data_IF_170048444614
#
_entry.id   IF_170048444614
#
_cell.length_a   1.000
_cell.length_b   1.000
_cell.length_c   1.000
_cell.angle_alpha   90.00
_cell.angle_beta   90.00
_cell.angle_gamma   90.00
#
_symmetry.space_group_name_H-M   'P 1'
#
loop_
_entity.id
_entity.type
_entity.pdbx_description
1 polymer ?
#
# COMPACT_ATOMS: atom_id res chain seq x y z
N UNK A 1 28.20 -24.90 -17.82
CA UNK A 1 27.41 -25.61 -19.97
C UNK A 1 25.90 -25.92 -19.22
N UNK A 2 25.38 -24.40 -19.87
CA UNK A 2 23.95 -24.72 -19.57
C UNK A 2 23.20 -25.59 -20.69
N UNK A 3 22.57 -26.88 -20.85
CA UNK A 3 22.29 -27.02 -22.39
C UNK A 3 20.72 -26.97 -22.64
N UNK A 4 20.57 -26.36 -23.57
CA UNK A 4 19.53 -25.60 -24.51
C UNK A 4 18.48 -27.30 -24.37
N UNK A 5 17.43 -27.03 -23.47
CA UNK A 5 16.49 -27.83 -23.85
C UNK A 5 15.57 -27.42 -24.33
N UNK A 6 15.31 -27.06 -25.30
CA UNK A 6 14.23 -26.36 -26.37
C UNK A 6 13.91 -27.65 -26.61
N UNK A 7 12.46 -27.86 -26.03
CA UNK A 7 11.77 -28.77 -26.73
C UNK A 7 11.74 -29.05 -27.99
N UNK A 8 11.78 -30.39 -28.58
CA UNK A 8 11.62 -30.15 -29.76
C UNK A 8 10.06 -30.49 -30.37
N UNK A 9 9.66 -29.69 -31.59
CA UNK A 9 8.38 -29.79 -32.06
C UNK A 9 7.86 -30.80 -32.52
N UNK A 10 8.92 -32.17 -32.55
CA UNK A 10 8.47 -33.40 -32.80
C UNK A 10 7.87 -34.14 -31.75
N UNK A 11 8.03 -33.79 -30.29
CA UNK A 11 7.29 -34.41 -29.26
C UNK A 11 6.36 -33.65 -28.80
N UNK A 12 5.87 -32.89 -29.28
CA UNK A 12 4.52 -32.17 -29.11
C UNK A 12 3.53 -32.56 -30.32
N UNK A 13 4.52 -32.51 -31.57
CA UNK A 13 3.20 -33.40 -32.66
C UNK A 13 3.06 -34.59 -33.06
N UNK A 14 4.15 -35.52 -32.19
CA UNK A 14 3.58 -36.70 -31.82
C UNK A 14 2.56 -36.90 -30.49
N UNK A 15 2.60 -36.40 -29.56
CA UNK A 15 1.82 -36.09 -28.56
C UNK A 15 0.30 -35.85 -29.28
N UNK A 16 0.12 -34.81 -29.99
CA UNK A 16 -0.85 -34.24 -30.51
C UNK A 16 -1.63 -35.80 -32.01
N UNK A 17 -0.73 -36.33 -32.19
CA UNK A 17 -1.13 -37.34 -33.51
C UNK A 17 -1.62 -38.03 -32.54
N UNK A 18 -0.78 -39.06 -30.96
CA UNK A 18 -1.45 -39.72 -30.90
C UNK A 18 -2.84 -39.83 -29.89
N UNK A 19 -3.35 -38.42 -29.35
CA UNK A 19 -4.70 -38.30 -29.02
C UNK A 19 -5.46 -37.58 -29.58
N UNK A 20 -5.07 -37.99 -30.93
CA UNK A 20 -6.41 -37.55 -31.98
C UNK A 20 -6.50 -38.67 -32.61
N UNK A 21 -5.67 -39.83 -32.16
CA UNK A 21 -6.67 -41.25 -32.50
C UNK A 21 -7.41 -42.08 -31.71
N UNK A 22 -7.68 -41.21 -30.45
CA UNK A 22 -8.77 -41.63 -29.76
C UNK A 22 -10.15 -41.41 -29.92
N UNK A 23 -11.27 -41.95 -30.35
CA UNK A 23 -12.08 -41.68 -30.94
C UNK A 23 -13.68 -40.97 -30.33
N UNK A 24 -13.51 -39.49 -30.40
CA UNK A 24 -14.51 -38.53 -30.38
C UNK A 24 -14.12 -37.82 -31.18
N UNK A 25 -15.09 -37.44 -32.64
CA UNK A 25 -14.93 -36.11 -33.37
C UNK A 25 -14.96 -34.86 -32.91
N UNK A 26 -14.22 -33.97 -32.89
CA UNK A 26 -13.78 -32.79 -33.03
C UNK A 26 -13.42 -31.72 -31.62
N UNK A 27 -12.70 -32.37 -30.81
CA UNK A 27 -11.73 -32.04 -30.13
C UNK A 27 -10.12 -31.54 -30.52
N UNK A 28 -9.92 -30.24 -30.58
CA UNK A 28 -9.00 -29.47 -30.88
C UNK A 28 -8.18 -29.43 -29.26
N UNK A 29 -7.10 -29.64 -29.97
CA UNK A 29 -5.69 -29.96 -28.69
C UNK A 29 -4.86 -28.80 -29.13
N UNK A 30 -4.62 -27.94 -28.67
CA UNK A 30 -4.10 -26.29 -28.91
C UNK A 30 -3.13 -26.55 -27.53
N UNK A 31 -1.86 -25.40 -27.79
CA UNK A 31 -0.99 -24.99 -27.19
C UNK A 31 -1.54 -23.39 -26.42
N UNK A 32 -1.12 -23.06 -25.07
CA UNK A 32 -1.66 -22.06 -24.97
C UNK A 32 -1.83 -20.98 -25.95
N UNK A 33 -0.60 -20.71 -26.32
CA UNK A 33 -0.80 -19.37 -28.22
C UNK A 33 -1.51 -19.37 -28.76
N UNK A 34 -2.10 -21.07 -29.19
CA UNK A 34 -2.95 -21.30 -29.77
C UNK A 34 -4.41 -21.52 -29.65
N UNK A 35 -4.41 -21.53 -28.21
CA UNK A 35 -5.76 -21.50 -27.00
C UNK A 35 -6.23 -19.91 -26.56
N UNK A 36 -5.01 -18.88 -26.49
CA UNK A 36 -5.03 -17.83 -26.76
C UNK A 36 -5.61 -16.94 -27.96
N UNK A 37 -4.90 -17.19 -29.05
CA UNK A 37 -5.10 -16.70 -30.18
C UNK A 37 -6.71 -16.91 -30.82
N UNK A 38 -6.71 -18.44 -30.80
CA UNK A 38 -8.37 -18.82 -30.76
C UNK A 38 -9.24 -18.04 -29.99
N UNK A 39 -9.04 -17.84 -29.26
CA UNK A 39 -9.94 -17.63 -27.79
C UNK A 39 -10.44 -16.01 -27.99
N UNK A 40 -9.74 -15.17 -28.74
CA UNK A 40 -9.05 -14.12 -28.87
C UNK A 40 -10.23 -13.61 -29.92
N UNK A 41 -9.69 -14.19 -30.70
CA UNK A 41 -10.83 -14.07 -32.01
C UNK A 41 -12.06 -14.24 -31.62
N UNK A 42 -12.77 -15.23 -31.15
CA UNK A 42 -14.06 -15.85 -30.42
C UNK A 42 -14.57 -14.86 -29.79
N UNK A 43 -13.60 -14.23 -28.53
CA UNK A 43 -14.21 -12.91 -27.68
C UNK A 43 -14.36 -12.20 -28.98
N UNK A 44 -13.66 -11.32 -29.97
CA UNK A 44 -13.63 -10.11 -30.33
C UNK A 44 -15.13 -10.70 -31.45
N UNK A 45 -15.48 -11.61 -31.71
CA UNK A 45 -17.05 -11.84 -32.14
C UNK A 45 -18.20 -11.72 -31.22
N UNK A 46 -17.92 -12.15 -30.14
CA UNK A 46 -18.82 -12.52 -29.11
C UNK A 46 -19.34 -10.84 -28.82
N UNK A 47 -21.20 -10.89 -29.14
CA UNK A 47 -22.00 -9.12 -28.69
C UNK A 47 -21.61 -9.27 -27.34
N UNK A 48 -21.69 -9.78 -26.91
CA UNK A 48 -22.23 -9.49 -25.37
C UNK A 48 -20.58 -8.61 -24.49
N UNK A 49 -19.28 -9.32 -25.44
CA UNK A 49 -18.03 -8.78 -25.10
C UNK A 49 -18.38 -7.58 -25.79
N UNK A 50 -18.54 -7.10 -26.64
CA UNK A 50 -18.50 -6.25 -27.29
C UNK A 50 -19.46 -4.96 -26.79
N UNK A 51 -20.69 -5.11 -26.30
CA UNK A 51 -21.42 -4.60 -25.26
C UNK A 51 -20.73 -3.97 -24.35
N UNK A 52 -20.08 -4.59 -23.46
CA UNK A 52 -19.32 -4.65 -22.29
C UNK A 52 -18.08 -3.85 -23.12
N UNK A 53 -17.34 -3.51 -23.75
CA UNK A 53 -16.45 -2.97 -24.33
C UNK A 53 -16.99 -1.71 -24.39
N UNK A 54 -17.90 -1.62 -25.21
CA UNK A 54 -18.76 -0.18 -25.60
C UNK A 54 -19.20 0.44 -24.35
N UNK A 55 -19.65 0.01 -23.64
CA UNK A 55 -19.74 0.47 -22.14
C UNK A 55 -18.79 0.95 -21.04
N UNK A 56 -17.86 0.38 -21.56
CA UNK A 56 -16.37 0.50 -20.73
C UNK A 56 -15.87 1.91 -21.66
N UNK A 57 -16.00 2.57 -22.36
CA UNK A 57 -15.47 3.29 -23.45
C UNK A 57 -16.48 4.75 -23.12
N UNK A 58 -17.93 4.54 -23.16
CA UNK A 58 -18.37 5.30 -23.17
C UNK A 58 -19.01 6.27 -21.70
N UNK A 59 -18.90 5.26 -20.58
CA UNK A 59 -18.47 5.58 -18.92
C UNK A 59 -16.79 5.86 -18.30
N UNK A 60 -16.27 5.54 -19.17
CA UNK A 60 -14.91 5.85 -19.23
C UNK A 60 -13.92 6.77 -17.82
N UNK A 61 -15.05 7.74 -17.77
CA UNK A 61 -14.52 8.85 -16.81
C UNK A 61 -15.57 8.80 -15.61
N UNK A 62 -16.03 7.55 -15.42
CA UNK A 62 -16.66 7.22 -14.26
C UNK A 62 -16.54 6.10 -13.58
N UNK A 63 -15.81 5.24 -14.24
CA UNK A 63 -15.54 3.80 -13.52
C UNK A 63 -14.23 3.94 -12.65
N UNK A 64 -14.70 3.69 -11.72
CA UNK A 64 -13.52 3.47 -10.42
C UNK A 64 -13.22 2.23 -10.89
N UNK A 65 -12.20 1.87 -11.02
CA UNK A 65 -11.17 0.79 -11.17
C UNK A 65 -10.65 0.14 -9.91
N UNK A 66 -11.51 0.01 -9.38
CA UNK A 66 -11.15 -0.71 -7.61
C UNK A 66 -11.18 -2.54 -8.01
N UNK A 67 -10.77 -3.33 -6.99
CA UNK A 67 -10.51 -4.39 -6.98
C UNK A 67 -11.44 -5.15 -6.99
N UNK A 68 -13.11 -4.82 -6.46
CA UNK A 68 -13.96 -5.27 -7.15
C UNK A 68 -14.73 -5.13 -8.29
N UNK A 69 -14.44 -4.20 -9.08
CA UNK A 69 -13.89 -4.21 -11.11
C UNK A 69 -13.49 -4.99 -11.43
N UNK A 70 -12.35 -5.47 -10.63
CA UNK A 70 -11.29 -6.45 -10.93
C UNK A 70 -11.87 -7.67 -11.16
N UNK A 71 -12.39 -8.03 -9.70
CA UNK A 71 -12.90 -9.37 -9.52
C UNK A 71 -13.97 -9.82 -10.90
N UNK A 72 -15.01 -8.40 -10.60
CA UNK A 72 -16.35 -8.78 -11.75
C UNK A 72 -15.65 -9.13 -12.98
N UNK A 73 -15.00 -8.01 -13.62
CA UNK A 73 -14.43 -8.07 -14.98
C UNK A 73 -13.73 -9.43 -15.04
N UNK A 74 -12.83 -10.06 -14.31
CA UNK A 74 -12.19 -11.07 -14.50
C UNK A 74 -12.96 -12.49 -14.40
N UNK A 75 -13.94 -12.93 -13.32
CA UNK A 75 -14.98 -13.43 -13.36
C UNK A 75 -15.73 -13.94 -14.50
N UNK A 76 -16.08 -12.25 -15.64
CA UNK A 76 -17.16 -12.60 -16.09
C UNK A 76 -15.87 -12.69 -17.77
N UNK A 77 -15.05 -12.76 -17.82
CA UNK A 77 -13.59 -13.20 -18.90
C UNK A 77 -13.62 -14.96 -18.19
N UNK A 78 -13.12 -15.05 -17.26
CA UNK A 78 -13.35 -16.36 -16.97
C UNK A 78 -14.49 -17.75 -17.41
N UNK A 79 -16.09 -17.15 -17.13
CA UNK A 79 -16.53 -17.99 -17.56
C UNK A 79 -17.18 -17.47 -19.10
N UNK A 80 -16.74 -16.59 -19.62
CA UNK A 80 -16.66 -16.15 -21.41
C UNK A 80 -15.81 -17.72 -21.78
N UNK A 81 -14.33 -17.36 -21.56
CA UNK A 81 -13.53 -18.73 -22.06
C UNK A 81 -13.82 -20.26 -21.57
N UNK A 82 -14.42 -19.97 -20.42
CA UNK A 82 -14.39 -21.63 -19.99
C UNK A 82 -15.60 -21.84 -21.34
N UNK A 83 -16.72 -21.13 -20.84
CA UNK A 83 -17.93 -21.78 -22.23
C UNK A 83 -17.35 -21.82 -23.51
N UNK A 84 -16.47 -21.30 -23.91
CA UNK A 84 -15.54 -21.33 -25.04
C UNK A 84 -14.87 -21.97 -25.45
N UNK A 85 -14.04 -22.66 -24.41
CA UNK A 85 -13.42 -24.05 -24.43
C UNK A 85 -14.39 -25.10 -24.60
N UNK A 86 -15.20 -25.04 -23.84
CA UNK A 86 -16.21 -26.22 -23.82
C UNK A 86 -16.99 -26.41 -24.85
N UNK A 87 -17.71 -25.17 -25.68
CA UNK A 87 -18.60 -25.49 -26.72
C UNK A 87 -18.04 -25.72 -28.02
N UNK A 88 -16.51 -25.43 -28.07
CA UNK A 88 -15.74 -25.87 -28.95
C UNK A 88 -14.85 -27.25 -29.15
N UNK A 89 -15.02 -27.87 -27.68
CA UNK A 89 -14.26 -28.94 -27.56
C UNK A 89 -12.49 -28.74 -27.62
N UNK A 90 -12.41 -27.40 -27.50
CA UNK A 90 -10.91 -27.07 -27.09
C UNK A 90 -10.18 -27.59 -25.75
N UNK A 91 -9.21 -28.17 -25.97
CA UNK A 91 -8.07 -28.65 -25.11
C UNK A 91 -6.97 -27.90 -24.88
N UNK A 92 -6.10 -27.84 -23.68
CA UNK A 92 -5.26 -26.87 -23.71
C UNK A 92 -3.92 -27.39 -23.14
N UNK A 93 -2.82 -27.55 -23.66
CA UNK A 93 -1.73 -28.25 -23.07
C UNK A 93 -0.97 -26.90 -22.51
N UNK A 94 -0.20 -27.22 -21.69
CA UNK A 94 1.30 -27.02 -20.98
C UNK A 94 2.63 -27.70 -20.87
N UNK A 95 3.70 -27.28 -21.32
CA UNK A 95 4.73 -27.55 -21.36
C UNK A 95 5.22 -27.31 -20.00
N UNK A 96 6.08 -28.37 -19.06
CA UNK A 96 6.84 -28.27 -18.07
C UNK A 96 7.86 -27.58 -18.05
N UNK A 97 9.00 -27.08 -17.27
CA UNK A 97 9.98 -26.85 -16.90
C UNK A 97 10.93 -27.78 -17.67
N UNK A 98 10.57 -29.15 -17.17
CA UNK A 98 11.31 -30.49 -17.57
C UNK A 98 10.83 -30.90 -18.50
N UNK A 99 10.12 -29.86 -19.79
CA UNK A 99 10.19 -30.53 -20.83
C UNK A 99 8.45 -31.39 -21.34
N UNK A 100 8.01 -31.95 -20.52
CA UNK A 100 6.60 -32.54 -20.43
C UNK A 100 5.74 -31.67 -20.68
N UNK A 101 5.02 -32.33 -21.30
CA UNK A 101 3.74 -31.98 -21.84
C UNK A 101 2.47 -32.42 -21.42
N UNK A 102 2.00 -31.73 -20.70
CA UNK A 102 0.16 -32.06 -19.82
C UNK A 102 -0.65 -31.10 -20.51
N UNK A 103 -1.94 -32.23 -20.47
CA UNK A 103 -2.93 -31.73 -20.68
C UNK A 103 -3.90 -31.08 -19.66
N UNK A 104 -3.93 -29.27 -19.12
CA UNK A 104 -4.72 -28.68 -18.22
C UNK A 104 -6.37 -28.85 -17.82
N UNK A 105 -6.32 -28.35 -16.84
CA UNK A 105 -7.88 -28.87 -16.68
C UNK A 105 -8.81 -27.71 -17.51
N UNK A 106 -9.89 -27.60 -17.28
CA UNK A 106 -10.73 -26.76 -18.20
C UNK A 106 -10.67 -25.47 -17.44
N UNK A 107 -10.65 -25.45 -16.08
CA UNK A 107 -10.93 -24.53 -14.95
C UNK A 107 -9.82 -23.75 -14.84
N UNK A 108 -8.71 -24.79 -15.42
CA UNK A 108 -7.34 -24.31 -15.06
C UNK A 108 -6.88 -23.34 -15.78
N UNK A 109 -7.50 -23.93 -17.40
CA UNK A 109 -6.95 -23.02 -18.51
C UNK A 109 -7.81 -21.95 -18.96
N UNK A 110 -9.11 -21.93 -18.50
CA UNK A 110 -9.52 -20.64 -18.65
C UNK A 110 -9.17 -19.99 -17.63
N UNK A 111 -8.96 -20.38 -16.22
CA UNK A 111 -8.35 -19.09 -15.63
C UNK A 111 -7.08 -18.50 -15.95
N UNK A 112 -5.97 -19.46 -16.23
CA UNK A 112 -4.49 -19.18 -16.75
C UNK A 112 -4.69 -17.97 -17.97
N UNK A 113 -5.54 -18.16 -19.03
CA UNK A 113 -6.55 -17.60 -20.54
C UNK A 113 -6.67 -16.26 -19.59
N UNK A 114 -8.20 -16.32 -18.81
CA UNK A 114 -8.60 -14.64 -18.39
C UNK A 114 -7.41 -14.03 -17.81
N UNK A 115 -6.49 -14.37 -16.78
CA UNK A 115 -5.35 -13.65 -16.29
C UNK A 115 -4.41 -13.44 -17.40
N UNK A 116 -4.19 -14.03 -18.43
CA UNK A 116 -3.20 -13.02 -19.57
C UNK A 116 -4.22 -12.31 -20.23
N UNK A 117 -5.88 -12.57 -20.38
CA UNK A 117 -5.96 -11.30 -20.94
C UNK A 117 -7.11 -10.16 -20.60
N UNK A 118 -7.33 -10.26 -19.10
CA UNK A 118 -8.00 -9.22 -18.29
C UNK A 118 -6.82 -8.91 -16.72
N UNK A 119 -6.37 -10.12 -16.51
CA UNK A 119 -5.78 -10.32 -15.30
C UNK A 119 -4.07 -9.98 -14.96
N UNK A 120 -3.51 -10.41 -13.95
CA UNK A 120 -2.35 -10.29 -13.73
C UNK A 120 -1.29 -11.17 -14.07
N UNK A 121 -1.82 -12.06 -15.49
CA UNK A 121 -1.05 -13.12 -16.03
C UNK A 121 -0.37 -13.90 -14.84
N UNK A 122 0.97 -14.54 -15.43
CA UNK A 122 1.68 -15.77 -14.48
C UNK A 122 2.17 -14.78 -13.17
N UNK A 123 1.34 -13.61 -12.60
CA UNK A 123 1.36 -12.69 -11.45
C UNK A 123 0.07 -13.06 -10.97
N UNK A 124 -0.92 -14.05 -11.15
CA UNK A 124 -2.18 -13.72 -10.87
C UNK A 124 -2.63 -14.13 -9.70
N UNK A 125 -1.52 -15.50 -9.16
CA UNK A 125 -1.78 -15.97 -8.00
C UNK A 125 -0.94 -15.33 -6.68
N UNK A 126 0.29 -14.76 -7.58
CA UNK A 126 0.87 -13.69 -6.13
C UNK A 126 -0.09 -12.67 -6.19
N UNK A 127 -0.64 -12.24 -6.64
CA UNK A 127 -1.84 -10.86 -6.69
C UNK A 127 -2.83 -11.52 -5.48
N UNK A 128 -3.02 -12.92 -5.55
CA UNK A 128 -4.13 -13.65 -4.95
C UNK A 128 -3.64 -13.82 -3.52
N UNK A 129 -2.73 -14.26 -3.59
CA UNK A 129 -1.88 -14.37 -2.23
C UNK A 129 -2.00 -13.38 -1.08
N UNK A 130 -2.43 -12.99 0.13
CA UNK A 130 -2.33 -12.11 1.07
C UNK A 130 -0.89 -12.17 1.91
N UNK A 131 -0.31 -13.09 1.59
CA UNK A 131 1.19 -13.56 2.53
C UNK A 131 1.94 -12.63 1.65
N UNK A 132 2.20 -12.60 0.40
CA UNK A 132 3.09 -11.38 -0.40
C UNK A 132 2.57 -10.17 -0.81
N UNK A 133 3.38 -9.18 -0.07
CA UNK A 133 3.06 -7.73 -0.23
C UNK A 133 3.87 -6.97 -1.50
N UNK A 134 4.58 -7.45 -1.49
CA UNK A 134 5.43 -6.58 -3.07
C UNK A 134 6.14 -7.90 -3.60
N UNK A 135 6.09 -7.59 -5.53
CA UNK A 135 5.90 -8.17 -6.78
C UNK A 135 7.25 -7.86 -6.80
N UNK A 136 8.32 -8.39 -7.40
CA UNK A 136 9.73 -7.55 -8.08
C UNK A 136 9.70 -8.04 -9.87
N UNK A 137 9.32 -7.78 -10.47
CA UNK A 137 9.93 -8.50 -11.97
C UNK A 137 11.02 -7.62 -11.96
N UNK A 138 11.99 -8.50 -12.37
CA UNK A 138 13.54 -8.19 -12.48
C UNK A 138 13.65 -8.48 -14.31
N UNK A 139 13.00 -9.43 -14.91
CA UNK A 139 12.75 -9.23 -16.35
C UNK A 139 11.95 -10.70 -16.48
N UNK A 140 11.78 -10.55 -17.73
CA UNK A 140 10.49 -11.66 -18.08
C UNK A 140 10.53 -13.55 -17.09
N UNK A 141 11.49 -13.43 -17.23
CA UNK A 141 12.14 -14.97 -16.48
C UNK A 141 12.73 -14.93 -15.39
N UNK A 142 12.64 -13.59 -14.31
CA UNK A 142 13.12 -13.43 -13.59
C UNK A 142 12.22 -12.89 -12.60
N UNK A 143 11.39 -12.95 -11.59
CA UNK A 143 10.46 -12.81 -11.16
C UNK A 143 10.68 -12.80 -9.02
N UNK A 144 10.98 -12.04 -8.22
CA UNK A 144 10.68 -12.11 -7.58
C UNK A 144 9.98 -11.35 -6.33
N UNK A 145 9.35 -11.96 -5.10
CA UNK A 145 8.08 -11.88 -4.24
C UNK A 145 8.61 -11.29 -2.67
N UNK A 146 8.11 -10.50 -2.17
CA UNK A 146 8.69 -9.91 -0.72
C UNK A 146 6.93 -11.23 -0.11
N UNK A 147 7.31 -11.92 0.53
CA UNK A 147 6.05 -12.70 1.22
C UNK A 147 7.07 -13.11 3.15
N UNK A 148 5.43 -12.70 3.98
CA UNK A 148 5.93 -12.72 5.17
C UNK A 148 7.30 -11.93 5.51
N UNK A 149 7.39 -10.56 5.05
CA UNK A 149 8.60 -9.37 5.12
C UNK A 149 10.06 -10.49 4.85
N UNK A 150 9.82 -11.62 3.68
CA UNK A 150 11.44 -12.21 3.23
C UNK A 150 11.14 -12.57 1.56
N UNK A 151 12.04 -11.86 1.00
CA UNK A 151 12.67 -11.92 -0.63
C UNK A 151 12.67 -13.22 -1.00
N UNK A 152 11.57 -14.35 -1.70
CA UNK A 152 12.13 -15.54 -2.50
C UNK A 152 11.70 -15.41 -3.64
N UNK A 153 12.21 -16.20 -4.67
CA UNK A 153 12.36 -16.57 -5.55
C UNK A 153 10.88 -17.03 -6.09
N UNK A 154 9.80 -15.93 -7.18
CA UNK A 154 8.72 -16.46 -7.85
C UNK A 154 8.74 -17.95 -8.60
N UNK A 155 7.94 -18.66 -8.72
CA UNK A 155 7.87 -19.98 -9.11
C UNK A 155 7.46 -19.95 -10.48
N UNK A 156 6.39 -19.19 -10.80
CA UNK A 156 6.03 -19.02 -11.95
C UNK A 156 6.95 -17.97 -13.37
N UNK A 157 7.08 -17.36 -14.56
CA UNK A 157 7.56 -16.65 -15.12
C UNK A 157 6.31 -16.28 -16.38
N UNK A 158 6.61 -14.94 -17.05
CA UNK A 158 6.25 -14.79 -18.30
C UNK A 158 6.21 -15.72 -19.11
N UNK A 159 5.73 -16.36 -20.21
CA UNK A 159 5.87 -17.59 -21.84
C UNK A 159 7.03 -17.00 -22.09
N UNK A 160 7.26 -15.39 -22.73
CA UNK A 160 8.00 -14.92 -23.05
C UNK A 160 8.41 -13.53 -23.05
N UNK A 161 9.34 -12.71 -23.23
CA UNK A 161 9.60 -11.70 -23.47
C UNK A 161 8.57 -10.89 -24.22
N UNK A 162 8.37 -10.77 -24.95
CA UNK A 162 7.08 -10.33 -25.50
C UNK A 162 5.41 -10.58 -25.56
N UNK A 163 5.32 -11.52 -24.63
CA UNK A 163 4.13 -11.48 -23.47
C UNK A 163 4.60 -10.42 -22.46
N UNK A 164 5.06 -10.48 -21.71
CA UNK A 164 5.71 -9.91 -20.71
C UNK A 164 5.38 -8.48 -21.09
N UNK A 165 5.97 -7.99 -22.45
CA UNK A 165 5.74 -6.37 -22.58
C UNK A 165 4.49 -5.83 -23.21
N UNK A 166 3.30 -7.13 -23.74
CA UNK A 166 2.19 -6.93 -24.08
C UNK A 166 1.58 -6.78 -22.91
N UNK A 167 1.81 -7.78 -21.77
CA UNK A 167 0.94 -7.48 -20.18
C UNK A 167 2.18 -6.20 -19.65
N UNK A 168 2.79 -5.24 -19.74
CA UNK A 168 3.08 -3.99 -19.44
C UNK A 168 2.52 -3.16 -20.24
N UNK A 169 1.80 -2.96 -21.40
CA UNK A 169 1.52 -2.53 -22.16
C UNK A 169 -0.36 -1.98 -21.86
N UNK A 170 -0.79 -3.63 -21.48
CA UNK A 170 -2.22 -3.60 -20.95
C UNK A 170 -2.39 -2.68 -20.17
N UNK A 171 -1.47 -3.58 -19.06
CA UNK A 171 -1.59 -2.35 -17.20
C UNK A 171 -1.87 -1.24 -17.29
N UNK A 172 -0.73 -0.88 -18.21
CA UNK A 172 -0.48 0.56 -18.39
C UNK A 172 -1.68 1.47 -19.45
N UNK A 173 -1.97 1.00 -19.91
CA UNK A 173 -3.12 1.44 -20.59
C UNK A 173 -4.29 1.23 -19.67
N UNK A 174 -4.63 0.11 -19.24
CA UNK A 174 -5.94 0.24 -18.20
C UNK A 174 -5.65 1.46 -16.91
N UNK A 175 -3.91 1.83 -16.40
CA UNK A 175 -4.40 2.92 -15.80
C UNK A 175 -4.24 4.20 -16.42
N UNK A 176 -4.43 4.46 -17.69
CA UNK A 176 -4.15 5.39 -18.56
C UNK A 176 -3.10 6.19 -18.21
N UNK A 177 -2.39 5.48 -18.74
CA UNK A 177 -0.92 5.62 -18.26
C UNK A 177 0.07 4.95 -19.81
N UNK A 178 1.23 5.25 -20.06
CA UNK A 178 1.93 4.87 -21.53
C UNK A 178 3.57 4.51 -20.99
N UNK A 179 4.12 3.37 -21.72
CA UNK A 179 6.05 3.54 -21.68
C UNK A 179 6.03 3.98 -22.93
N UNK A 180 7.02 4.49 -23.06
CA UNK A 180 7.53 4.98 -24.45
C UNK A 180 9.53 5.15 -24.61
N UNK A 181 9.60 5.67 -25.45
CA UNK A 181 11.15 5.64 -25.99
C UNK A 181 12.08 7.14 -25.60
N UNK A 182 10.61 7.95 -25.09
CA UNK A 182 10.49 9.51 -25.03
C UNK A 182 10.57 9.88 -24.13
N UNK A 183 9.72 10.72 -23.41
CA UNK A 183 9.43 11.25 -22.25
C UNK A 183 8.84 10.45 -20.72
N UNK A 184 7.98 9.18 -21.02
CA UNK A 184 7.53 7.95 -20.32
C UNK A 184 8.73 7.11 -20.20
N UNK A 185 9.61 6.92 -19.50
CA UNK A 185 10.80 5.82 -19.48
C UNK A 185 10.64 5.09 -18.28
N UNK A 186 9.97 5.94 -17.33
CA UNK A 186 9.76 5.45 -16.03
C UNK A 186 8.73 5.95 -15.92
N UNK A 187 7.48 5.06 -15.01
CA UNK A 187 5.67 5.23 -14.64
C UNK A 187 5.78 4.64 -13.83
N UNK A 188 5.09 5.59 -13.11
CA UNK A 188 4.62 5.38 -11.41
C UNK A 188 3.00 5.16 -12.04
N UNK A 189 2.33 3.84 -11.54
CA UNK A 189 1.04 3.68 -11.91
C UNK A 189 0.28 3.40 -10.79
N UNK A 190 -1.17 3.50 -10.97
CA UNK A 190 -1.64 3.06 -9.52
C UNK A 190 -3.08 2.45 -10.49
N UNK A 191 -3.66 0.61 -10.30
CA UNK A 191 -4.54 -0.06 -10.78
C UNK A 191 -4.97 -1.17 -10.01
N UNK A 192 -6.08 -1.47 -9.80
CA UNK A 192 -7.28 -1.91 -8.86
C UNK A 192 -6.73 -1.80 -7.42
N UNK A 193 -5.86 -0.56 -7.02
CA UNK A 193 -5.71 -0.35 -5.70
C UNK A 193 -4.34 -0.90 -5.31
N UNK A 194 -3.71 -1.15 -6.53
CA UNK A 194 -2.32 -1.64 -5.92
C UNK A 194 -1.11 -0.58 -6.61
N UNK A 195 -0.28 -0.31 -6.08
CA UNK A 195 0.91 0.33 -7.03
C UNK A 195 1.70 -0.31 -7.94
N UNK A 196 2.61 0.36 -8.84
CA UNK A 196 3.12 -0.31 -9.50
C UNK A 196 4.20 0.85 -10.34
N UNK A 197 5.18 0.44 -10.48
CA UNK A 197 6.46 1.35 -11.07
C UNK A 197 7.27 0.43 -12.85
N UNK A 198 7.38 0.67 -13.24
CA UNK A 198 7.90 0.46 -14.29
C UNK A 198 8.61 1.22 -15.41
N UNK A 199 10.02 0.48 -15.17
CA UNK A 199 11.45 1.26 -16.01
C UNK A 199 11.31 0.54 -17.15
N UNK A 200 11.62 1.36 -18.14
CA UNK A 200 11.99 0.81 -19.26
C UNK A 200 13.33 0.48 -20.17
N UNK A 201 13.18 -0.83 -20.73
CA UNK A 201 14.29 -1.59 -20.80
C UNK A 201 15.53 -0.47 -21.40
N UNK A 202 15.07 0.40 -22.37
CA UNK A 202 16.45 1.65 -22.55
C UNK A 202 16.97 2.02 -20.99
N UNK A 203 16.71 1.94 -19.99
CA UNK A 203 17.16 2.18 -18.53
C UNK A 203 17.49 1.06 -18.30
N UNK A 204 16.85 0.27 -17.85
CA UNK A 204 16.94 -1.01 -16.88
C UNK A 204 17.38 -1.89 -18.60
N UNK A 205 18.55 -2.24 -17.75
CA UNK A 205 19.85 -3.42 -18.79
C UNK A 205 19.46 -4.69 -18.55
N UNK A 206 18.58 -5.03 -18.48
CA UNK A 206 18.20 -6.46 -17.80
C UNK A 206 16.92 -7.01 -18.87
N UNK A 207 16.52 -5.69 -18.94
CA UNK A 207 14.65 -5.88 -19.54
C UNK A 207 13.77 -5.05 -19.11
N UNK A 208 12.41 -4.41 -19.49
CA UNK A 208 11.44 -3.89 -18.55
C UNK A 208 11.64 -4.61 -17.05
N UNK A 209 12.13 -3.47 -16.33
CA UNK A 209 11.66 -4.20 -15.00
C UNK A 209 10.06 -2.88 -14.30
N UNK A 210 9.37 -4.75 -13.44
CA UNK A 210 8.08 -3.94 -12.63
C UNK A 210 8.45 -3.78 -11.31
N UNK A 211 7.84 -3.37 -10.68
CA UNK A 211 8.07 -3.22 -9.16
C UNK A 211 6.42 -3.04 -9.23
N UNK A 212 5.78 -4.10 -7.97
CA UNK A 212 4.11 -3.19 -8.10
C UNK A 212 3.99 -4.22 -5.88
N UNK A 213 3.74 -2.92 -5.53
CA UNK A 213 3.20 -3.07 -4.08
C UNK A 213 1.58 -3.29 -4.10
N UNK A 214 0.84 -4.50 -3.10
CA UNK A 214 0.00 -4.83 -2.73
C UNK A 214 -0.45 -3.92 -1.99
N UNK A 215 -1.83 -3.78 -2.17
CA UNK A 215 -2.56 -3.29 -0.77
C UNK A 215 -3.40 -4.35 -0.19
N UNK A 216 -3.64 -4.30 0.87
CA UNK A 216 -4.56 -5.99 1.55
C UNK A 216 -5.44 -5.51 1.23
N UNK A 217 -6.39 -6.33 1.12
CA UNK A 217 -8.35 -6.72 1.25
C UNK A 217 -8.05 -6.34 2.51
N UNK A 218 -7.66 -7.11 3.32
CA UNK A 218 -8.25 -6.82 5.01
C UNK A 218 -7.59 -6.09 5.30
N UNK A 219 -7.96 -4.84 5.85
CA UNK A 219 -6.78 -4.10 6.83
C UNK A 219 -6.56 -4.50 8.28
N UNK A 220 -5.53 -4.75 8.49
CA UNK A 220 -4.99 -5.17 9.62
C UNK A 220 -5.58 -4.13 11.31
N UNK A 221 -6.15 -4.97 12.05
CA UNK A 221 -7.18 -4.36 13.24
C UNK A 221 -6.07 -4.42 13.92
N UNK A 222 -6.51 -3.09 14.95
CA UNK A 222 -5.61 -3.34 16.28
C UNK A 222 -5.16 -4.06 17.19
N UNK A 223 -6.84 -5.59 17.06
CA UNK A 223 -6.51 -6.61 17.89
C UNK A 223 -5.18 -7.28 17.36
N UNK A 224 -5.15 -7.82 15.58
CA UNK A 224 -4.11 -8.07 14.99
C UNK A 224 -2.56 -7.73 15.65
N UNK A 225 -2.56 -6.36 15.39
CA UNK A 225 -1.59 -5.69 16.50
C UNK A 225 -1.25 -6.28 17.45
N UNK A 226 -1.96 -6.14 18.38
CA UNK A 226 -1.88 -7.03 19.93
C UNK A 226 -0.92 -7.86 19.77
N UNK A 227 -1.74 -8.90 18.99
CA UNK A 227 -1.31 -10.11 18.89
C UNK A 227 -0.10 -10.68 18.71
N UNK A 228 0.34 -9.66 17.42
CA UNK A 228 1.56 -9.45 17.02
C UNK A 228 2.90 -8.65 18.03
N UNK A 229 2.35 -8.64 19.29
CA UNK A 229 2.93 -7.67 19.54
C UNK A 229 3.68 -6.27 18.81
N UNK A 230 2.99 -5.79 18.39
CA UNK A 230 3.32 -3.96 18.21
C UNK A 230 3.41 -3.13 19.43
N UNK A 231 2.37 -3.27 19.86
CA UNK A 231 2.53 -3.04 21.31
C UNK A 231 1.67 -3.47 22.20
N UNK A 232 1.71 -3.15 23.67
CA UNK A 232 0.58 -3.71 24.78
C UNK A 232 -0.47 -3.06 24.37
N UNK A 233 -1.45 -4.06 25.58
CA UNK A 233 -3.06 -3.47 25.33
C UNK A 233 -2.83 -1.66 26.24
N UNK A 234 -2.01 -1.39 27.19
CA UNK A 234 -2.21 -0.55 27.87
C UNK A 234 -1.14 0.98 27.11
N UNK A 235 -0.19 0.43 26.19
CA UNK A 235 0.26 1.23 25.46
C UNK A 235 -0.43 1.91 24.11
N UNK A 236 -1.55 0.40 23.40
CA UNK A 236 -2.42 1.10 22.50
C UNK A 236 -3.92 1.97 23.61
N UNK A 237 -4.41 1.67 24.58
CA UNK A 237 -5.17 2.37 25.22
C UNK A 237 -4.86 3.75 25.40
N UNK A 238 -3.50 3.97 25.80
CA UNK A 238 -2.99 5.26 25.93
C UNK A 238 -3.04 6.27 24.81
N UNK A 239 -2.23 5.34 23.37
CA UNK A 239 -2.12 6.46 22.43
C UNK A 239 -4.08 6.67 22.10
N UNK A 240 -4.86 5.70 22.16
CA UNK A 240 -5.74 5.59 21.87
C UNK A 240 -6.88 7.15 22.72
N UNK A 241 -7.09 6.91 24.07
CA UNK A 241 -7.13 8.37 24.53
C UNK A 241 -6.28 9.44 23.86
N UNK A 242 -4.95 9.92 23.99
CA UNK A 242 -4.35 10.74 23.19
C UNK A 242 -5.28 11.27 21.66
N UNK A 243 -5.62 10.10 21.25
CA UNK A 243 -6.20 10.11 19.88
C UNK A 243 -7.40 11.14 20.29
N UNK A 244 -8.32 10.17 20.83
CA UNK A 244 -9.49 11.01 21.16
C UNK A 244 -9.50 12.33 21.50
N UNK A 245 -8.59 12.54 22.46
CA UNK A 245 -8.35 13.89 23.17
C UNK A 245 -7.64 14.75 21.95
N UNK A 246 -7.78 14.53 20.82
CA UNK A 246 -7.81 15.91 19.75
C UNK A 246 -6.13 16.27 19.73
N UNK A 247 -4.98 15.36 20.10
CA UNK A 247 -3.50 15.85 20.16
C UNK A 247 -2.82 15.58 18.73
N UNK A 248 -1.58 16.29 18.49
CA UNK A 248 -1.03 16.20 17.29
C UNK A 248 -0.03 15.22 17.54
N UNK A 249 0.08 14.64 16.67
CA UNK A 249 0.85 13.10 16.58
C UNK A 249 1.95 13.10 15.55
N UNK A 250 3.00 12.80 15.33
CA UNK A 250 4.01 12.06 14.45
C UNK A 250 3.71 10.67 14.54
N UNK A 251 4.02 9.94 13.73
CA UNK A 251 3.72 8.38 14.01
C UNK A 251 4.94 8.06 13.03
N UNK A 252 6.08 7.60 13.38
CA UNK A 252 7.51 7.78 12.11
C UNK A 252 8.35 6.74 12.56
N UNK A 253 9.13 5.91 11.51
CA UNK A 253 9.60 4.84 11.73
C UNK A 253 10.46 4.77 10.47
N UNK A 254 10.99 3.66 10.23
CA UNK A 254 11.82 3.15 8.66
C UNK A 254 10.82 2.70 7.78
N UNK A 255 11.30 3.02 6.65
CA UNK A 255 10.46 2.08 5.02
C UNK A 255 10.19 0.59 5.62
N UNK A 256 8.88 0.68 4.95
CA UNK A 256 8.50 -0.70 5.67
C UNK A 256 7.82 -1.45 7.29
N UNK A 257 8.53 -0.21 8.01
CA UNK A 257 7.77 -0.59 9.22
C UNK A 257 6.45 -0.68 9.31
N UNK A 258 5.51 -0.32 8.95
CA UNK A 258 3.78 -0.49 8.50
C UNK A 258 3.72 0.68 9.35
N UNK A 259 3.93 1.88 9.29
CA UNK A 259 3.33 2.95 9.86
C UNK A 259 1.93 3.23 9.57
N UNK A 260 1.64 3.02 8.36
CA UNK A 260 0.50 3.62 7.79
C UNK A 260 -0.67 2.74 7.83
N UNK A 261 0.09 1.13 8.11
CA UNK A 261 -1.58 0.39 8.73
C UNK A 261 -1.65 0.51 10.32
N UNK A 262 -0.36 1.03 11.04
CA UNK A 262 -0.61 0.94 12.62
C UNK A 262 -1.50 2.38 13.25
N UNK A 263 -1.15 3.58 12.20
CA UNK A 263 -1.87 4.44 12.28
C UNK A 263 -3.84 4.26 12.15
N UNK A 264 -3.65 3.77 10.66
CA UNK A 264 -5.11 2.94 10.30
C UNK A 264 -5.86 2.22 11.02
N UNK A 265 -5.12 1.49 11.31
CA UNK A 265 -5.65 0.40 12.87
C UNK A 265 -6.01 1.34 14.32
N UNK A 266 -5.24 2.50 14.78
CA UNK A 266 -5.84 2.89 15.68
C UNK A 266 -7.10 4.02 15.28
N UNK A 267 -6.42 4.75 14.12
CA UNK A 267 -7.53 5.57 14.17
C UNK A 267 -8.87 5.15 13.62
N UNK A 268 -9.08 3.40 13.09
CA UNK A 268 -10.46 2.95 12.81
C UNK A 268 -11.26 2.53 14.17
N UNK A 269 -9.99 2.34 15.24
CA UNK A 269 -10.57 1.89 16.34
C UNK A 269 -11.00 2.98 17.36
N UNK A 270 -10.30 4.25 17.18
CA UNK A 270 -10.82 5.20 18.27
C UNK A 270 -11.88 6.27 17.92
N UNK A 271 -10.96 6.38 16.52
CA UNK A 271 -11.93 7.54 15.99
C UNK A 271 -13.43 7.22 15.81
N UNK A 272 -13.39 6.43 14.78
CA UNK A 272 -14.74 5.81 14.37
C UNK A 272 -15.82 5.95 15.19
N UNK A 273 -15.66 5.17 16.72
CA UNK A 273 -16.76 5.37 17.64
C UNK A 273 -17.49 7.14 18.00
N UNK A 274 -16.33 7.98 18.07
CA UNK A 274 -16.50 9.26 17.93
C UNK A 274 -17.60 10.30 17.33
N UNK A 275 -17.88 9.67 15.84
CA UNK A 275 -18.42 10.46 14.53
C UNK A 275 -18.18 11.62 14.72
N UNK A 276 -16.80 12.24 14.78
CA UNK A 276 -15.82 13.57 14.70
C UNK A 276 -15.54 13.49 12.74
N UNK A 277 -15.70 14.17 12.45
CA UNK A 277 -15.22 15.10 10.87
C UNK A 277 -13.97 14.99 11.45
N UNK A 278 -13.45 13.87 9.88
CA UNK A 278 -11.88 13.89 9.64
C UNK A 278 -11.53 13.97 8.09
N UNK A 279 -10.44 14.46 7.61
CA UNK A 279 -9.90 14.86 6.82
C UNK A 279 -8.78 13.63 6.38
N UNK A 280 -8.79 13.10 5.45
CA UNK A 280 -7.57 12.13 4.90
C UNK A 280 -6.96 12.60 4.11
N UNK A 281 -5.44 13.33 3.63
CA UNK A 281 -5.21 13.11 2.63
C UNK A 281 -3.33 12.69 2.58
N UNK A 282 -3.67 12.13 0.94
CA UNK A 282 -2.78 11.10 0.57
C UNK A 282 -2.21 11.19 -0.65
N UNK A 283 -1.20 10.94 -1.29
CA UNK A 283 -0.54 10.59 -2.27
C UNK A 283 -1.79 9.61 -3.12
N UNK A 284 -1.77 8.34 -2.36
CA UNK A 284 -2.09 7.46 -3.11
C UNK A 284 -3.09 6.89 -2.02
N UNK A 285 -4.55 6.45 -1.91
CA UNK A 285 -5.32 6.20 -0.63
C UNK A 285 -4.67 4.97 -0.25
N UNK A 286 -4.43 4.85 1.00
CA UNK A 286 -4.21 3.91 2.06
C UNK A 286 -4.62 3.65 3.44
N UNK A 287 -5.21 4.90 3.88
CA UNK A 287 -5.71 4.63 5.18
C UNK A 287 -7.23 3.86 5.43
N UNK A 288 -7.99 4.69 4.12
CA UNK A 288 -9.08 3.74 4.38
C UNK A 288 -10.08 3.83 5.38
N UNK A 289 -10.46 5.44 6.26
CA UNK A 289 -11.01 5.33 7.39
C UNK A 289 -12.31 4.79 7.27
N UNK A 290 -13.49 3.86 8.45
CA UNK A 290 -14.19 3.44 8.61
C UNK A 290 -15.43 4.63 9.27
N UNK A 291 -14.65 5.62 9.45
CA UNK A 291 -15.66 7.02 10.46
C UNK A 291 -16.49 6.87 8.98
N UNK A 292 -17.54 6.97 9.46
CA UNK A 292 -18.82 7.84 8.07
C UNK A 292 -18.71 9.41 7.88
N UNK A 293 -17.99 10.22 9.03
CA UNK A 293 -17.66 11.40 8.85
C UNK A 293 -16.41 11.77 8.40
N UNK A 294 -15.80 10.94 7.45
CA UNK A 294 -14.35 10.91 6.72
C UNK A 294 -14.80 11.68 5.17
N UNK A 295 -13.54 12.18 4.96
CA UNK A 295 -13.40 12.91 3.76
C UNK A 295 -11.67 12.33 3.44
N UNK A 296 -12.19 11.75 2.11
CA UNK A 296 -10.48 11.50 1.53
C UNK A 296 -10.02 11.67 0.65
N UNK A 297 -9.14 12.90 0.50
CA UNK A 297 -8.18 13.81 -0.54
C UNK A 297 -7.24 13.18 -1.19
N UNK A 298 -6.90 13.09 -2.13
CA UNK A 298 -5.88 12.97 -3.18
C UNK A 298 -4.82 13.61 -3.60
N UNK A 299 -4.01 13.94 -3.86
CA UNK A 299 -3.74 14.96 -4.84
C UNK A 299 -3.54 13.94 -6.34
N UNK A 300 -3.59 14.94 -7.01
CA UNK A 300 -4.10 14.88 -8.80
C UNK A 300 -2.77 15.34 -9.15
N UNK A 301 -1.94 14.59 -9.71
CA UNK A 301 -0.62 15.03 -10.09
C UNK A 301 -0.62 15.18 -12.10
N UNK A 302 -0.42 16.12 -12.53
CA UNK A 302 -0.69 16.57 -13.92
C UNK A 302 0.93 17.10 -14.64
N UNK A 303 0.95 16.99 -15.23
CA UNK A 303 2.12 17.59 -16.33
C UNK A 303 2.51 18.92 -16.62
N UNK A 304 1.00 19.75 -16.28
CA UNK A 304 0.99 21.39 -16.02
C UNK A 304 0.81 21.41 -14.36
N UNK A 305 1.86 22.58 -13.82
CA UNK A 305 1.85 22.72 -12.51
C UNK A 305 0.68 23.12 -11.92
N UNK A 306 0.10 23.84 -13.38
CA UNK A 306 -1.11 24.78 -12.55
C UNK A 306 -2.32 23.89 -12.27
N UNK A 307 -1.97 22.79 -13.18
CA UNK A 307 -3.63 22.16 -12.67
C UNK A 307 -3.29 21.13 -11.65
N UNK A 308 -1.85 20.53 -11.74
CA UNK A 308 -1.33 20.02 -10.46
C UNK A 308 -1.98 20.32 -9.23
N UNK A 309 -2.74 19.39 -8.38
CA UNK A 309 -2.83 19.09 -6.71
C UNK A 309 -2.12 19.11 -6.15
N UNK A 310 -1.25 19.18 -5.39
CA UNK A 310 -0.08 18.83 -4.14
C UNK A 310 -0.96 18.29 -2.96
N UNK A 311 0.11 17.58 -2.15
CA UNK A 311 -0.67 17.54 -0.97
C UNK A 311 -0.67 18.59 0.24
N UNK A 312 0.56 19.32 0.00
CA UNK A 312 0.19 20.93 0.31
C UNK A 312 -1.00 21.34 0.07
N UNK A 313 -1.57 21.62 -0.97
CA UNK A 313 -2.88 22.44 -1.17
C UNK A 313 -4.18 21.66 -0.40
N UNK A 314 -3.92 20.05 -0.87
CA UNK A 314 -5.09 19.55 -0.03
C UNK A 314 -4.70 19.96 1.29
N UNK A 315 -4.10 19.87 2.27
CA UNK A 315 -3.76 20.55 3.72
C UNK A 315 -4.08 22.11 3.72
N UNK A 316 -3.73 22.92 2.75
CA UNK A 316 -4.58 24.66 3.14
C UNK A 316 -6.28 24.24 2.48
N UNK A 317 -6.22 23.50 1.86
CA UNK A 317 -7.87 23.59 1.83
C UNK A 317 -8.59 23.00 2.97
N UNK A 318 -7.94 21.39 3.79
CA UNK A 318 -8.59 21.29 4.72
C UNK A 318 -8.34 22.01 5.76
N UNK A 319 -7.97 22.80 5.92
CA UNK A 319 -8.04 24.31 7.02
C UNK A 319 -9.70 24.63 6.95
N UNK A 320 -10.20 24.81 5.87
CA UNK A 320 -11.46 25.54 5.43
C UNK A 320 -12.86 24.84 5.70
N UNK A 321 -12.52 23.31 6.31
CA UNK A 321 -13.54 22.42 5.91
C UNK A 321 -13.86 21.99 7.29
N UNK A 322 -13.51 22.93 8.00
CA UNK A 322 -14.07 22.79 9.54
C UNK A 322 -13.64 21.27 10.25
N UNK A 323 -12.80 20.64 9.70
CA UNK A 323 -12.36 18.99 10.21
C UNK A 323 -11.85 18.85 12.10
N UNK A 324 -12.13 17.73 12.90
CA UNK A 324 -11.41 17.56 13.71
C UNK A 324 -10.46 17.34 13.81
N UNK A 325 -9.99 16.10 12.97
CA UNK A 325 -9.08 15.54 12.69
C UNK A 325 -7.97 15.87 11.22
N UNK A 326 -7.18 16.07 10.67
CA UNK A 326 -6.44 16.08 9.62
C UNK A 326 -5.55 15.00 9.76
N UNK A 327 -5.54 14.16 8.73
CA UNK A 327 -4.49 12.98 8.86
C UNK A 327 -4.22 13.02 8.19
N UNK A 328 -2.65 13.49 7.41
CA UNK A 328 -1.81 13.23 6.15
C UNK A 328 -0.90 11.94 6.09
N UNK A 329 -1.42 10.72 5.35
CA UNK A 329 -0.76 9.63 4.75
C UNK A 329 1.03 10.04 4.93
N UNK A 330 1.86 10.31 4.35
CA UNK A 330 2.95 11.13 4.70
C UNK A 330 3.39 12.51 4.49
N UNK A 331 4.09 12.63 5.67
CA UNK A 331 4.54 13.84 5.65
C UNK A 331 6.30 13.72 4.76
N UNK A 332 6.65 14.44 2.93
CA UNK A 332 8.24 14.15 2.82
C UNK A 332 8.65 15.52 2.23
N UNK A 333 7.94 16.39 2.45
CA UNK A 333 8.21 17.83 1.15
C UNK A 333 7.19 18.50 1.99
N UNK A 334 6.87 19.51 1.16
CA UNK A 334 6.72 21.20 1.33
C UNK A 334 5.31 20.83 1.84
N UNK A 335 4.82 20.17 1.98
CA UNK A 335 3.19 20.05 2.68
C UNK A 335 3.36 19.68 4.61
N UNK A 336 5.01 19.99 5.23
CA UNK A 336 5.05 20.06 6.04
C UNK A 336 5.15 21.11 7.25
N UNK A 337 4.92 22.01 6.33
CA UNK A 337 4.71 23.28 6.89
C UNK A 337 3.45 23.90 7.11
N UNK A 338 2.39 23.39 5.72
CA UNK A 338 1.07 23.28 6.12
C UNK A 338 0.50 22.89 7.55
N UNK A 339 1.15 21.09 7.29
CA UNK A 339 0.84 20.67 8.78
C UNK A 339 0.94 21.01 10.01
N UNK A 340 2.22 21.66 10.38
CA UNK A 340 2.51 22.51 11.44
C UNK A 340 1.21 23.66 11.71
N UNK A 341 1.37 24.30 10.63
CA UNK A 341 -0.16 25.60 10.58
C UNK A 341 -1.51 24.74 10.88
N UNK A 342 -1.80 23.55 10.70
CA UNK A 342 -2.59 22.82 10.93
C UNK A 342 -3.09 22.52 12.27
N UNK A 343 -2.07 21.81 12.94
CA UNK A 343 -1.67 21.95 14.48
C UNK A 343 -1.70 23.27 15.40
N UNK A 344 -1.00 24.40 14.85
CA UNK A 344 -0.78 25.61 15.09
C UNK A 344 -2.91 25.96 15.56
N UNK A 345 -3.64 26.08 13.99
CA UNK A 345 -4.91 26.69 14.17
C UNK A 345 -5.69 25.68 14.86
N UNK A 346 -5.31 24.25 15.82
CA UNK A 346 -6.23 23.90 16.87
C UNK A 346 -6.82 22.50 16.29
N UNK A 347 -6.40 22.41 14.99
CA UNK A 347 -7.07 21.03 14.60
C UNK A 347 -6.07 20.08 14.68
N UNK A 348 -6.81 18.48 14.92
CA UNK A 348 -5.92 17.83 15.50
C UNK A 348 -5.03 16.74 14.57
N UNK A 349 -3.74 17.20 13.71
CA UNK A 349 -3.12 17.06 12.89
C UNK A 349 -2.60 15.59 13.18
N UNK A 350 -2.81 14.14 12.43
CA UNK A 350 -1.43 13.17 12.39
C UNK A 350 -1.43 12.85 11.52
N UNK A 351 0.19 12.49 11.32
CA UNK A 351 0.42 12.31 9.92
C UNK A 351 2.03 11.07 10.56
N UNK A 352 2.29 10.85 9.00
CA UNK A 352 3.68 9.66 9.25
C UNK A 352 4.67 9.95 8.61
N UNK A 353 5.34 9.93 9.24
CA UNK A 353 6.48 10.92 8.73
C UNK A 353 7.87 9.50 8.67
N UNK A 354 9.43 9.49 7.90
CA UNK A 354 10.33 8.47 8.14
C UNK A 354 11.27 9.18 8.67
N UNK A 355 11.54 8.33 9.92
CA UNK A 355 12.83 8.56 10.72
C UNK A 355 12.75 7.80 11.92
N UNK A 356 13.97 7.23 12.22
CA UNK A 356 14.35 5.79 12.77
C UNK A 356 14.55 6.62 14.52
N UNK A 357 14.46 7.71 14.91
CA UNK A 357 14.31 8.13 16.31
C UNK A 357 13.79 9.65 16.29
N UNK A 358 13.18 9.94 17.81
CA UNK A 358 12.58 11.65 17.66
C UNK A 358 13.43 12.44 16.87
N UNK A 359 15.04 12.37 17.18
CA UNK A 359 15.26 13.81 16.66
C UNK A 359 15.42 13.70 15.33
N UNK A 360 15.63 12.60 14.83
CA UNK A 360 15.74 12.21 13.13
C UNK A 360 14.45 13.04 12.78
N UNK A 361 13.11 12.60 13.30
CA UNK A 361 11.80 13.48 12.50
C UNK A 361 11.84 14.76 12.68
N UNK A 362 12.18 15.48 14.23
CA UNK A 362 12.01 16.87 14.64
C UNK A 362 13.32 17.45 13.70
N UNK A 363 14.17 17.11 13.31
CA UNK A 363 15.07 17.81 12.59
C UNK A 363 14.95 18.17 11.14
N UNK A 364 14.18 16.76 10.35
CA UNK A 364 13.89 16.57 9.27
C UNK A 364 12.26 17.68 8.86
N UNK A 365 11.50 17.60 10.30
CA UNK A 365 10.81 18.50 9.50
C UNK A 365 10.93 20.34 10.18
N UNK A 366 11.88 20.26 10.86
CA UNK A 366 12.52 21.50 10.95
C UNK A 366 13.09 21.79 9.76
N UNK A 367 13.68 21.23 9.03
CA UNK A 367 14.22 21.67 7.77
C UNK A 367 13.52 21.32 6.52
N UNK A 368 12.40 21.03 6.61
CA UNK A 368 11.16 20.77 5.58
C UNK A 368 10.40 21.84 5.54
N UNK A 369 10.13 22.44 6.74
CA UNK A 369 9.45 23.92 7.03
C UNK A 369 10.28 24.67 6.69
N UNK A 370 11.94 24.88 7.37
CA UNK A 370 12.96 26.14 6.96
C UNK A 370 12.86 26.00 4.79
N UNK A 371 12.66 24.89 4.52
CA UNK A 371 12.86 25.09 2.99
C UNK A 371 11.31 25.74 2.45
N UNK A 372 10.27 25.95 2.90
CA UNK A 372 9.08 26.21 2.37
C UNK A 372 8.97 28.03 2.92
N UNK A 373 9.73 28.31 4.24
CA UNK A 373 9.88 29.33 4.87
C UNK A 373 10.88 30.25 5.31
N UNK A 374 12.09 29.88 4.47
CA UNK A 374 13.94 30.67 4.00
C UNK A 374 13.84 31.32 5.19
N UNK A 375 13.03 32.60 5.20
CA UNK A 375 13.09 33.83 5.94
C UNK A 375 12.98 33.63 6.97
N UNK A 376 12.52 32.69 7.53
CA UNK A 376 12.50 32.70 9.84
C UNK A 376 13.63 31.66 9.85
N UNK A 377 14.00 32.28 11.31
CA UNK A 377 15.22 31.53 11.62
C UNK A 377 15.05 30.21 12.37
N UNK A 378 15.80 29.07 12.38
CA UNK A 378 16.02 27.94 12.98
C UNK A 378 15.25 27.78 14.53
N UNK A 379 15.75 28.72 14.88
CA UNK A 379 15.02 28.74 16.23
C UNK A 379 13.62 29.14 16.38
N UNK A 380 13.08 30.08 15.57
CA UNK A 380 11.39 29.96 15.05
C UNK A 380 11.05 28.78 14.98
N UNK A 381 11.21 27.99 14.00
CA UNK A 381 10.72 27.34 13.43
C UNK A 381 10.74 25.61 14.19
N UNK A 382 11.80 26.09 15.53
CA UNK A 382 12.20 24.46 16.61
C UNK A 382 10.95 25.17 17.60
N UNK A 383 10.74 26.13 17.68
CA UNK A 383 9.69 26.83 19.21
C UNK A 383 8.56 26.50 18.14
N UNK A 384 7.96 26.76 17.32
CA UNK A 384 6.49 26.69 16.00
C UNK A 384 6.51 24.79 16.51
N UNK A 385 7.46 24.26 16.08
CA UNK A 385 7.66 22.88 16.20
C UNK A 385 7.39 22.20 17.53
N UNK A 386 8.04 22.59 18.27
CA UNK A 386 7.80 22.23 19.93
C UNK A 386 6.58 22.56 20.40
N UNK A 387 6.13 23.77 19.84
CA UNK A 387 4.72 24.07 20.63
C UNK A 387 3.75 23.42 19.88
N UNK A 388 3.82 23.04 18.68
CA UNK A 388 2.90 22.41 17.94
C UNK A 388 2.24 20.85 18.44
N UNK A 389 3.67 20.23 17.98
CA UNK A 389 3.34 18.75 18.31
C UNK A 389 3.28 18.42 19.64
N UNK A 390 2.53 17.14 19.70
CA UNK A 390 2.11 16.65 21.33
C UNK A 390 3.09 15.47 21.48
N UNK A 391 2.86 14.80 20.66
CA UNK A 391 3.44 13.08 20.71
C UNK A 391 4.41 13.05 19.46
N UNK A 392 5.36 12.15 19.26
CA UNK A 392 6.53 11.73 18.39
C UNK A 392 6.36 9.93 19.15
N UNK A 393 5.85 9.04 17.55
CA UNK A 393 5.90 7.71 17.55
C UNK A 393 6.68 7.32 17.22
N UNK A 394 7.49 6.17 17.34
CA UNK A 394 8.65 5.56 16.32
C UNK A 394 8.13 4.00 16.34
N UNK A 395 7.90 3.45 15.08
CA UNK A 395 7.93 2.18 15.09
C UNK A 395 9.26 1.41 13.95
N UNK A 396 9.61 0.47 14.48
CA UNK A 396 10.73 -0.68 13.62
C UNK A 396 10.37 -1.62 13.63
N UNK A 397 10.87 -2.22 12.30
CA UNK A 397 10.75 -3.75 11.93
C UNK A 397 12.13 -4.34 12.61
N UNK A 398 12.23 -4.78 13.76
CA UNK A 398 13.35 -5.25 14.44
C UNK A 398 13.42 -6.87 13.81
N UNK A 399 14.83 -6.94 12.98
CA UNK A 399 15.45 -8.40 12.89
C UNK A 399 15.44 -9.83 13.72
N UNK A 400 14.03 -10.58 13.43
CA UNK A 400 14.02 -11.47 14.46
C UNK A 400 13.49 -11.40 15.58
N UNK A 401 12.64 -10.20 15.74
CA UNK A 401 11.65 -9.56 16.50
C UNK A 401 10.66 -9.32 15.92
N UNK A 402 10.33 -8.90 14.69
CA UNK A 402 9.08 -8.49 14.17
C UNK A 402 8.91 -6.49 14.78
N UNK A 403 7.92 -5.94 13.94
CA UNK A 403 7.34 -4.76 14.26
C UNK A 403 7.55 -4.31 15.77
N UNK A 404 7.67 -3.55 16.10
CA UNK A 404 7.65 -2.50 17.45
C UNK A 404 7.53 -1.21 17.52
N UNK A 405 6.21 -0.93 18.09
CA UNK A 405 6.18 0.68 19.03
C UNK A 405 7.41 0.55 19.51
N UNK A 406 8.66 1.50 19.11
CA UNK A 406 10.07 0.94 20.10
C UNK A 406 10.07 2.42 20.44
N UNK A 407 9.42 3.47 20.59
CA UNK A 407 9.85 4.52 21.53
C UNK A 407 8.10 5.74 21.60
N UNK A 408 7.95 6.59 22.38
CA UNK A 408 6.59 7.27 22.79
C UNK A 408 7.26 8.29 23.54
N UNK A 409 7.70 9.66 22.50
CA UNK A 409 7.70 11.05 23.30
C UNK A 409 6.73 11.91 23.29
N UNK A 410 7.08 12.68 24.41
CA UNK A 410 5.90 14.04 24.67
C UNK A 410 6.96 14.96 24.14
N UNK A 411 6.50 15.83 23.24
CA UNK A 411 7.20 17.08 22.54
C UNK A 411 6.76 18.16 23.29
N UNK A 412 7.88 19.13 23.69
CA UNK A 412 7.79 20.61 24.11
C UNK A 412 8.62 21.60 23.95
N UNK A 413 8.81 22.39 24.40
CA UNK A 413 9.23 23.81 24.40
C UNK A 413 10.11 24.65 25.32
N UNK A 414 11.20 24.37 25.21
CA UNK A 414 11.94 24.74 26.88
C UNK A 414 12.20 26.24 26.47
N UNK A 415 11.37 27.20 26.90
CA UNK A 415 11.60 28.73 26.43
C UNK A 415 12.76 29.54 27.14
N UNK A 416 13.23 28.39 28.41
CA UNK A 416 14.37 28.79 28.85
C UNK A 416 15.42 28.76 28.72
N UNK A 417 16.07 27.73 27.86
CA UNK A 417 16.68 27.22 26.69
C UNK A 417 16.76 26.85 25.55
N UNK A 418 15.22 28.02 25.13
CA UNK A 418 15.13 27.92 23.49
C UNK A 418 15.47 26.38 22.76
N UNK A 419 14.85 25.36 23.56
CA UNK A 419 15.19 24.47 22.36
C UNK A 419 13.95 23.58 22.63
N UNK A 420 13.78 22.39 21.41
CA UNK A 420 12.70 21.77 21.42
C UNK A 420 13.42 20.32 22.61
N UNK A 421 11.90 20.12 23.37
CA UNK A 421 12.36 19.04 24.18
C UNK A 421 11.88 17.25 23.88
N UNK A 422 12.25 16.55 24.09
CA UNK A 422 11.50 15.43 23.97
C UNK A 422 11.86 14.03 25.09
N UNK A 423 10.39 14.16 26.02
CA UNK A 423 10.84 13.37 26.98
C UNK A 423 10.32 12.39 27.08
N UNK A 424 10.69 10.98 27.34
CA UNK A 424 10.36 9.18 26.64
C UNK A 424 9.28 9.32 27.32
N UNK A 425 8.01 9.01 27.04
CA UNK A 425 6.76 7.92 28.24
C UNK A 425 7.38 6.62 28.26
N UNK A 426 7.82 5.96 26.59
CA UNK A 426 7.71 4.62 26.69
C UNK A 426 9.15 4.25 25.86
N UNK A 427 9.77 3.25 25.84
CA UNK A 427 10.99 3.30 25.13
C UNK A 427 10.64 1.74 25.07
N UNK A 428 11.01 0.76 23.92
CA UNK A 428 11.16 -0.27 23.90
C UNK A 428 12.89 -1.33 24.41
N UNK A 429 12.39 -1.94 25.32
CA UNK A 429 14.18 -2.32 26.09
C UNK A 429 14.23 -3.70 24.94
N UNK A 430 15.66 -3.99 24.65
CA UNK A 430 15.61 -5.42 23.36
C UNK A 430 15.73 -6.37 24.61
N UNK A 431 16.57 -5.79 25.89
CA UNK A 431 16.97 -7.20 26.51
C UNK A 431 15.88 -7.80 27.11
N UNK A 432 14.97 -6.88 27.42
CA UNK A 432 13.49 -7.53 28.42
C UNK A 432 12.69 -7.91 26.96
N UNK A 433 12.54 -7.57 26.23
CA UNK A 433 11.53 -7.55 24.80
C UNK A 433 10.70 -7.19 25.37
N UNK A 434 10.82 -5.95 25.86
CA UNK A 434 9.40 -5.64 26.62
C UNK A 434 9.57 -4.05 26.53
N UNK A 435 8.51 -3.02 27.08
CA UNK A 435 8.48 -1.70 27.28
C UNK A 435 8.97 -1.40 28.69
N UNK A 436 9.97 -0.32 28.47
CA UNK A 436 10.21 0.49 29.87
C UNK A 436 9.33 1.50 30.06
N UNK A 437 8.67 1.91 31.16
CA UNK A 437 7.87 2.84 31.37
C UNK A 437 8.93 4.08 31.82
N UNK A 438 9.09 5.63 31.10
CA UNK A 438 10.23 6.18 31.57
C UNK A 438 9.38 7.37 32.61
N UNK A 439 7.89 8.48 31.82
CA UNK A 439 7.70 9.59 32.58
C UNK A 439 6.01 9.21 32.34
N UNK A 440 5.14 10.07 33.39
CA UNK A 440 4.24 10.27 33.18
C UNK A 440 3.54 11.51 31.95
N UNK A 441 2.53 11.88 31.56
CA UNK A 441 2.14 12.51 30.57
C UNK A 441 2.44 14.27 31.48
N UNK A 442 2.67 15.23 30.88
CA UNK A 442 2.61 16.32 31.48
C UNK A 442 0.83 16.64 31.91
N UNK A 443 0.97 17.94 32.88
CA UNK A 443 -0.27 18.31 33.45
C UNK A 443 -0.50 19.12 31.72
N UNK A 444 -0.41 19.77 31.19
CA UNK A 444 -0.43 20.54 29.34
C UNK A 444 -1.50 19.61 29.02
N UNK A 445 -0.65 18.31 28.46
CA UNK A 445 -0.79 17.13 27.87
C UNK A 445 -2.66 16.71 28.55
N UNK A 446 -2.77 16.80 29.87
CA UNK A 446 -3.80 15.73 30.38
C UNK A 446 -5.00 17.08 30.69
N UNK A 447 -4.53 18.52 30.57
CA UNK A 447 -5.42 19.56 30.40
C UNK A 447 -5.84 19.59 28.88
N UNK A 448 -5.30 19.48 27.93
CA UNK A 448 -5.39 19.56 26.72
C UNK A 448 -6.52 18.42 26.34
N UNK A 449 -6.00 17.37 26.67
CA UNK A 449 -7.12 15.71 26.17
C UNK A 449 -8.56 16.64 26.97
N UNK A 450 -8.50 16.88 28.23
CA UNK A 450 -9.78 17.22 29.05
C UNK A 450 -10.45 17.94 28.45
N UNK A 451 -9.94 19.02 27.97
CA UNK A 451 -10.96 20.42 27.08
C UNK A 451 -11.51 20.04 25.83
N UNK A 452 -10.82 18.50 25.19
CA UNK A 452 -11.19 18.07 23.56
C UNK A 452 -11.87 16.90 24.10
N UNK A 453 -12.54 16.45 25.37
CA UNK A 453 -13.50 15.99 26.05
C UNK A 453 -13.50 14.52 26.48
N UNK A 454 -12.16 14.18 26.75
CA UNK A 454 -12.13 12.92 27.55
C UNK A 454 -12.16 13.48 29.02
N UNK A 455 -12.62 12.69 29.22
CA UNK A 455 -13.12 12.91 31.13
C UNK A 455 -11.94 12.69 31.78
N UNK A 456 -11.88 13.73 32.93
CA UNK A 456 -10.37 13.98 33.51
C UNK A 456 -10.11 13.03 34.46
N UNK A 457 -11.42 11.68 34.77
CA UNK A 457 -10.67 11.06 35.40
C UNK A 457 -10.00 9.74 34.42
N UNK A 458 -10.67 9.60 33.17
CA UNK A 458 -9.46 8.61 32.37
C UNK A 458 -8.46 9.76 31.89
N UNK A 459 -8.45 10.40 31.85
CA UNK A 459 -7.19 11.20 31.37
C UNK A 459 -6.01 11.02 32.82
N UNK A 460 -6.67 11.09 33.67
CA UNK A 460 -5.74 10.70 35.08
C UNK A 460 -5.32 9.16 35.03
N UNK A 461 -6.45 8.26 34.95
CA UNK A 461 -5.95 7.06 35.06
C UNK A 461 -4.87 6.57 34.02
N UNK A 462 -4.37 7.45 32.77
CA UNK A 462 -3.08 7.12 31.90
C UNK A 462 -2.34 7.15 32.86
N UNK A 463 -1.48 8.16 33.50
CA UNK A 463 -0.54 8.77 34.55
C UNK A 463 -0.78 7.13 35.65
N UNK A 464 -1.43 7.35 36.56
CA UNK A 464 -2.15 6.02 37.15
C UNK A 464 -1.20 4.44 36.63
N UNK A 465 -1.62 4.53 35.70
CA UNK A 465 -1.14 3.35 34.54
C UNK A 465 -0.01 3.09 34.38
N UNK A 466 1.08 4.51 34.03
CA UNK A 466 2.29 4.35 33.57
C UNK A 466 2.96 4.82 34.87
N UNK A 467 2.46 4.80 35.92
CA UNK A 467 3.56 5.17 37.60
C UNK A 467 3.38 3.49 37.82
N UNK A 468 2.32 2.74 38.00
CA UNK A 468 1.91 1.45 38.10
C UNK A 468 2.93 0.62 37.27
N UNK A 469 3.28 0.62 36.31
CA UNK A 469 4.47 -0.06 35.28
C UNK A 469 5.75 0.51 35.83
N UNK A 470 5.81 1.60 35.93
CA UNK A 470 7.46 2.13 36.42
C UNK A 470 7.69 1.17 37.46
N UNK A 471 6.56 1.07 38.24
CA UNK A 471 6.99 0.43 39.71
C UNK A 471 7.07 -1.16 39.77
N UNK A 472 6.53 -1.50 38.68
CA UNK A 472 6.73 -3.42 38.30
C UNK A 472 8.14 -3.53 37.61
N UNK A 473 9.05 -2.70 37.37
CA UNK A 473 9.96 -2.60 36.89
C UNK A 473 11.32 -2.29 37.79
N UNK A 474 10.86 -2.10 38.82
CA UNK A 474 11.72 -2.54 39.98
C UNK A 474 11.74 -3.71 40.71
#
# INVERSE_FOLDING_TARGET
MANNLISTPQSFQALKASLNESTYSTKKNLTFEEAYTFVSDEIENDKVAKLRETQKTTNFDKVVKDKAYYKENFNFYYTLIKNTLLSNGVRVYRTTAEGKVTLMDFDESARDLAASFVGWDCLEDAMNDNSITDIYVISWNKIFVEKNGHNEVYHKIFRSESAYRNFIERILREANKQLDNGENKIVDFELYGNRGNVVNDIIATKGICLTMRKHAEDPIKLQDMLEHNLMTKEIADILGTVIEGETNIIYAGITGSGKTTAIRALLNYYITKLNKRALVLEDTQELFLSNPHTVDLTTFPTDDPRTSITLRDLNISALRMKPKYIVVGEVRGAEAEAAVEGMETGHSTIFTMHGGNVWNVINRLVTKYLMQMPSLGIEVVERIIGEAINFVCIQDDIPGIGRRLTSMHEIGYDFEHHCVTATPIIIYNFEKSDWDWKNTLSNDVLNTITRRGVPYSRAKAINETIKKNMENIK
#
